data_IF_112640657625
#
_entry.id   IF_112640657625
#
_cell.length_a   1.000
_cell.length_b   1.000
_cell.length_c   1.000
_cell.angle_alpha   90.00
_cell.angle_beta   90.00
_cell.angle_gamma   90.00
#
_symmetry.space_group_name_H-M   'P 1'
#
loop_
_entity.id
_entity.type
_entity.pdbx_description
1 polymer ?
#
# COMPACT_ATOMS: atom_id res chain seq x y z
N UNK A 1 22.69 1.48 -40.58
CA UNK A 1 21.80 1.72 -39.70
C UNK A 1 20.92 0.45 -39.70
N UNK A 2 20.89 -0.12 -38.84
CA UNK A 2 20.03 -1.26 -38.90
C UNK A 2 18.16 -0.52 -38.42
N UNK A 3 17.33 -0.72 -39.45
CA UNK A 3 15.96 -0.62 -38.69
C UNK A 3 15.39 -1.15 -37.74
N UNK A 4 14.97 -0.95 -36.49
CA UNK A 4 14.70 -1.86 -35.33
C UNK A 4 13.58 -2.79 -35.64
N UNK A 5 13.95 -3.81 -35.91
CA UNK A 5 12.99 -4.82 -36.76
C UNK A 5 11.45 -4.92 -36.15
N UNK A 6 10.80 -4.56 -36.54
CA UNK A 6 8.96 -3.98 -36.20
C UNK A 6 8.88 -5.85 -35.56
N UNK A 7 8.26 -5.89 -34.48
CA UNK A 7 7.97 -7.24 -34.47
C UNK A 7 6.53 -7.56 -34.84
N UNK A 8 6.49 -8.43 -35.92
CA UNK A 8 5.47 -8.53 -36.46
C UNK A 8 4.03 -9.06 -35.32
N UNK A 9 4.32 -9.34 -34.63
CA UNK A 9 2.73 -9.62 -33.77
C UNK A 9 2.58 -8.41 -33.10
N UNK A 10 2.95 -6.88 -33.11
CA UNK A 10 2.65 -5.56 -32.68
C UNK A 10 1.92 -5.02 -33.57
N UNK A 11 0.70 -4.55 -33.80
CA UNK A 11 -0.43 -3.28 -34.21
C UNK A 11 -0.06 -2.07 -34.39
N UNK A 12 0.86 -1.80 -35.71
CA UNK A 12 1.31 -0.20 -35.56
C UNK A 12 0.28 0.79 -35.28
N UNK A 13 -1.34 0.52 -35.31
CA UNK A 13 -3.18 1.21 -35.41
C UNK A 13 -2.88 1.82 -33.93
N UNK A 14 -3.05 2.95 -33.25
CA UNK A 14 -3.13 2.88 -31.99
C UNK A 14 -4.88 2.67 -31.64
N UNK A 15 -5.53 2.03 -30.45
CA UNK A 15 -6.65 1.41 -29.55
C UNK A 15 -7.97 2.32 -30.18
N UNK A 16 -8.57 1.28 -31.06
CA UNK A 16 -9.46 2.26 -31.21
C UNK A 16 -10.93 1.68 -30.47
N UNK A 17 -10.69 0.36 -29.71
CA UNK A 17 -11.69 -0.31 -28.62
C UNK A 17 -11.83 0.78 -26.91
N UNK A 18 -10.93 1.89 -27.23
CA UNK A 18 -11.12 2.68 -26.11
C UNK A 18 -10.74 1.88 -24.21
N UNK A 19 -10.59 0.77 -24.37
CA UNK A 19 -10.42 0.30 -23.28
C UNK A 19 -8.90 0.84 -22.15
N UNK A 20 -9.85 1.06 -21.02
CA UNK A 20 -8.97 1.87 -19.68
C UNK A 20 -8.19 0.56 -18.72
N UNK A 21 -7.21 -0.03 -18.35
CA UNK A 21 -7.35 -0.87 -17.28
C UNK A 21 -6.83 -0.43 -16.18
N UNK A 22 -7.21 -0.87 -14.97
CA UNK A 22 -6.88 -0.01 -13.62
C UNK A 22 -6.24 -1.72 -12.92
N UNK A 23 -4.67 -1.62 -12.38
CA UNK A 23 -4.00 -2.66 -12.24
C UNK A 23 -3.72 -2.64 -10.66
N UNK A 24 -4.53 -3.41 -9.60
CA UNK A 24 -4.44 -3.56 -8.55
C UNK A 24 -2.51 -4.06 -7.92
N UNK A 25 -1.97 -3.19 -7.03
CA UNK A 25 -0.71 -3.15 -6.47
C UNK A 25 -0.40 -5.23 -6.46
N UNK A 26 -1.19 -5.45 -5.56
CA UNK A 26 -1.04 -6.87 -4.91
C UNK A 26 -1.09 -8.23 -6.25
N UNK A 27 -1.91 -7.84 -7.82
CA UNK A 27 -1.37 -8.53 -9.15
C UNK A 27 0.10 -8.30 -9.30
N UNK A 28 0.46 -7.11 -9.02
CA UNK A 28 1.81 -6.96 -9.41
C UNK A 28 2.57 -7.62 -8.59
N UNK A 29 2.72 -7.64 -7.26
CA UNK A 29 2.93 -8.56 -6.44
C UNK A 29 3.17 -9.89 -6.34
N UNK A 30 1.68 -10.49 -7.31
CA UNK A 30 2.00 -12.13 -7.37
C UNK A 30 2.23 -12.70 -8.11
N UNK A 31 2.42 -11.87 -9.73
CA UNK A 31 3.15 -11.95 -10.64
C UNK A 31 4.53 -12.35 -10.63
N UNK A 32 5.23 -10.95 -9.52
CA UNK A 32 6.54 -10.94 -9.15
C UNK A 32 6.91 -12.52 -8.64
N UNK A 33 5.95 -12.31 -7.70
CA UNK A 33 6.15 -13.85 -6.83
C UNK A 33 6.55 -15.38 -7.67
N UNK A 34 5.47 -15.12 -8.29
CA UNK A 34 5.21 -16.30 -9.06
C UNK A 34 6.75 -16.39 -9.67
N UNK A 35 6.97 -15.62 -10.72
CA UNK A 35 8.59 -15.38 -11.54
C UNK A 35 9.35 -15.97 -10.28
N UNK A 36 9.21 -15.30 -9.54
CA UNK A 36 10.78 -15.71 -8.64
C UNK A 36 10.34 -17.30 -7.93
N UNK A 37 9.15 -17.06 -7.34
CA UNK A 37 9.59 -19.61 -7.42
C UNK A 37 9.52 -19.67 -7.96
N UNK A 38 9.15 -20.02 -9.60
CA UNK A 38 9.69 -20.49 -11.08
C UNK A 38 11.30 -20.81 -11.18
N UNK A 39 11.29 -19.12 -11.19
CA UNK A 39 13.04 -19.02 -11.12
C UNK A 39 13.94 -20.18 -10.31
N UNK A 40 13.76 -19.46 -9.09
CA UNK A 40 14.17 -19.99 -7.87
C UNK A 40 13.88 -21.73 -7.91
N UNK A 41 13.41 -22.37 -8.02
CA UNK A 41 12.82 -23.69 -8.32
C UNK A 41 13.41 -24.75 -9.65
N UNK A 42 13.25 -23.66 -10.44
CA UNK A 42 14.06 -24.14 -11.59
C UNK A 42 12.98 -24.66 -12.48
N UNK A 43 12.07 -24.34 -11.99
CA UNK A 43 10.81 -24.81 -13.11
C UNK A 43 11.15 -24.75 -14.67
N UNK A 44 10.06 -25.92 -15.34
CA UNK A 44 10.16 -25.96 -16.47
C UNK A 44 9.44 -25.44 -17.51
N UNK A 45 8.91 -24.85 -18.29
CA UNK A 45 8.64 -24.46 -19.13
C UNK A 45 7.82 -22.69 -19.22
N UNK A 46 6.57 -22.76 -20.16
CA UNK A 46 6.83 -21.03 -19.64
C UNK A 46 5.84 -20.64 -18.80
N UNK A 47 5.74 -19.54 -18.06
CA UNK A 47 4.93 -18.87 -16.68
C UNK A 47 3.74 -18.57 -17.35
N UNK A 48 2.55 -18.74 -17.16
CA UNK A 48 1.56 -17.71 -17.36
C UNK A 48 0.85 -18.10 -15.83
N UNK A 49 -0.53 -17.43 -15.83
CA UNK A 49 -1.53 -17.59 -15.33
C UNK A 49 -2.64 -16.30 -15.36
N UNK A 50 -3.70 -16.34 -14.53
CA UNK A 50 -5.02 -15.95 -14.77
C UNK A 50 -5.10 -14.10 -14.09
N UNK A 51 -5.47 -13.36 -14.91
CA UNK A 51 -6.01 -11.98 -14.02
C UNK A 51 -7.79 -12.31 -13.54
N UNK A 52 -7.78 -11.64 -12.48
CA UNK A 52 -9.20 -11.84 -12.09
C UNK A 52 -9.31 -10.60 -11.36
N UNK A 53 -10.35 -10.33 -11.97
CA UNK A 53 -11.30 -8.73 -11.47
C UNK A 53 -12.49 -8.07 -12.24
N UNK A 54 -12.76 -7.38 -12.70
CA UNK A 54 -14.28 -6.67 -13.18
C UNK A 54 -14.32 -6.04 -13.76
N UNK A 55 -14.78 -6.26 -14.81
CA UNK A 55 -15.07 -5.55 -16.55
C UNK A 55 -16.78 -4.62 -16.03
N UNK A 56 -16.41 -3.41 -16.52
CA UNK A 56 -17.42 -2.41 -16.36
C UNK A 56 -17.73 -1.97 -17.45
N UNK A 57 -18.28 -1.84 -18.21
CA UNK A 57 -18.16 -1.61 -20.10
C UNK A 57 -16.91 -1.93 -20.83
N UNK A 58 -16.32 -0.56 -20.88
CA UNK A 58 -14.37 -0.39 -21.02
C UNK A 58 -13.57 -0.53 -20.40
N UNK A 59 -13.84 -0.93 -18.91
CA UNK A 59 -12.77 -0.29 -17.99
C UNK A 59 -13.18 -1.50 -17.26
N UNK A 60 -12.38 -2.04 -17.21
CA UNK A 60 -11.09 -3.58 -16.47
C UNK A 60 -10.79 -3.10 -15.44
N UNK A 61 -11.04 -4.09 -14.23
CA UNK A 61 -10.06 -3.70 -12.78
C UNK A 61 -9.87 -5.05 -12.76
N UNK A 62 -8.27 -5.44 -12.79
CA UNK A 62 -7.34 -6.30 -12.44
C UNK A 62 -6.97 -6.45 -10.60
N UNK A 63 -7.70 -6.92 -9.93
CA UNK A 63 -7.65 -7.42 -8.60
C UNK A 63 -6.86 -8.13 -7.83
N UNK A 64 -6.77 -8.82 -8.43
CA UNK A 64 -6.15 -10.40 -8.38
C UNK A 64 -5.60 -11.50 -9.14
N UNK A 65 -4.48 -12.47 -9.04
CA UNK A 65 -4.03 -12.27 -9.86
C UNK A 65 -3.59 -14.42 -9.49
N UNK A 66 -3.43 -15.31 -10.15
CA UNK A 66 -2.68 -17.01 -9.70
C UNK A 66 -2.22 -17.82 -10.84
N UNK A 67 -1.16 -18.08 -10.23
CA UNK A 67 -0.71 -19.06 -11.36
C UNK A 67 -1.35 -20.22 -11.97
N UNK A 68 -1.44 -20.07 -13.32
CA UNK A 68 -2.25 -21.22 -13.93
C UNK A 68 -0.94 -22.36 -14.60
N UNK A 69 -1.17 -23.46 -14.50
CA UNK A 69 -0.66 -24.86 -15.16
C UNK A 69 -0.47 -24.75 -16.33
N UNK A 70 -0.28 -25.10 -17.46
CA UNK A 70 -0.03 -25.24 -19.00
C UNK A 70 0.30 -26.51 -19.53
N UNK A 71 -0.18 -27.37 -20.38
CA UNK A 71 -0.74 -28.35 -20.72
C UNK A 71 0.28 -28.05 -22.28
N UNK A 72 0.84 -29.35 -22.41
CA UNK A 72 0.86 -29.01 -24.16
C UNK A 72 0.27 -30.42 -24.99
N UNK A 73 -0.31 -29.53 -26.06
CA UNK A 73 -1.22 -30.33 -27.03
C UNK A 73 -0.20 -31.48 -27.93
N UNK A 74 -1.19 -32.07 -28.76
CA UNK A 74 -0.19 -33.07 -29.67
C UNK A 74 0.56 -32.17 -30.51
N UNK A 75 0.51 -31.05 -30.94
CA UNK A 75 1.58 -30.38 -31.59
C UNK A 75 3.05 -29.44 -30.90
N UNK A 76 2.79 -30.02 -29.55
CA UNK A 76 3.69 -29.52 -28.97
C UNK A 76 3.59 -27.77 -28.52
N UNK A 77 2.66 -27.59 -28.75
CA UNK A 77 2.00 -26.11 -28.27
C UNK A 77 1.44 -25.59 -26.78
N UNK A 78 2.13 -24.83 -26.02
CA UNK A 78 1.53 -24.91 -24.56
C UNK A 78 0.02 -23.85 -24.81
N UNK A 79 -0.91 -24.75 -23.77
CA UNK A 79 -1.91 -24.16 -23.55
C UNK A 79 -2.23 -24.04 -22.35
N UNK A 80 -3.52 -23.15 -21.72
CA UNK A 80 -4.29 -23.61 -20.25
C UNK A 80 -5.00 -24.82 -20.21
N UNK A 81 -4.62 -25.13 -18.88
CA UNK A 81 -5.56 -26.12 -18.24
C UNK A 81 -6.91 -25.56 -18.20
N UNK A 82 -7.93 -25.80 -19.19
CA UNK A 82 -9.59 -25.05 -18.69
C UNK A 82 -9.98 -25.71 -17.80
N UNK A 83 -10.03 -27.02 -17.60
CA UNK A 83 -10.99 -27.23 -16.97
C UNK A 83 -10.43 -26.91 -15.75
N UNK A 84 -9.21 -27.16 -14.93
CA UNK A 84 -8.36 -26.71 -13.73
C UNK A 84 -8.76 -25.20 -13.64
N UNK A 85 -8.33 -24.31 -14.61
CA UNK A 85 -8.42 -22.94 -14.58
C UNK A 85 -10.42 -22.32 -13.97
N UNK A 86 -11.15 -23.32 -14.95
CA UNK A 86 -12.17 -23.11 -14.74
C UNK A 86 -12.96 -23.42 -13.17
N UNK A 87 -12.39 -24.20 -12.76
CA UNK A 87 -12.79 -24.69 -10.98
C UNK A 87 -11.98 -24.00 -10.72
N UNK A 88 -11.00 -23.07 -10.65
CA UNK A 88 -10.08 -22.43 -9.84
C UNK A 88 -10.84 -20.74 -9.76
N UNK A 89 -11.47 -20.62 -11.04
CA UNK A 89 -12.10 -19.11 -11.63
C UNK A 89 -13.09 -19.10 -10.33
N UNK A 90 -14.07 -20.64 -10.73
CA UNK A 90 -15.29 -20.65 -9.64
C UNK A 90 -15.22 -20.88 -8.15
N UNK A 91 -14.00 -21.28 -7.60
CA UNK A 91 -13.69 -21.38 -6.38
C UNK A 91 -13.67 -19.45 -5.91
N UNK A 92 -13.28 -18.71 -6.69
CA UNK A 92 -12.47 -17.39 -6.39
C UNK A 92 -14.05 -16.94 -6.76
N UNK A 93 -15.02 -16.93 -7.59
CA UNK A 93 -16.38 -16.46 -7.61
C UNK A 93 -17.26 -17.02 -5.73
N UNK A 94 -16.82 -18.29 -5.62
CA UNK A 94 -17.53 -18.81 -4.37
C UNK A 94 -16.83 -17.85 -3.23
N UNK A 95 -15.74 -17.44 -3.54
CA UNK A 95 -14.99 -16.48 -2.15
C UNK A 95 -15.62 -15.44 -1.82
N UNK A 96 -15.50 -14.67 -3.41
CA UNK A 96 -15.99 -13.08 -3.85
C UNK A 96 -17.45 -12.91 -4.04
N UNK A 97 -18.22 -13.07 -3.13
CA UNK A 97 -20.07 -12.98 -4.27
C UNK A 97 -20.18 -11.48 -4.53
N UNK A 98 -19.82 -10.46 -4.01
CA UNK A 98 -20.05 -9.54 -4.39
C UNK A 98 -18.97 -8.10 -4.36
N UNK A 99 -18.60 -7.91 -5.57
CA UNK A 99 -18.71 -7.94 -6.80
C UNK A 99 -18.40 -9.63 -6.93
N UNK A 100 -18.86 -10.14 -8.05
CA UNK A 100 -18.17 -11.47 -8.13
C UNK A 100 -16.94 -11.23 -9.17
N UNK A 101 -15.25 -11.98 -8.68
CA UNK A 101 -14.02 -11.73 -9.65
C UNK A 101 -14.27 -12.72 -10.82
N UNK A 102 -14.19 -12.27 -11.67
CA UNK A 102 -14.14 -12.99 -13.27
C UNK A 102 -12.66 -12.67 -14.05
N UNK A 103 -12.70 -13.51 -14.80
CA UNK A 103 -11.50 -13.73 -15.32
C UNK A 103 -11.36 -12.71 -16.51
N UNK A 104 -10.12 -11.51 -16.30
CA UNK A 104 -10.22 -9.85 -17.02
C UNK A 104 -9.17 -10.60 -18.64
N UNK A 105 -8.34 -11.29 -17.68
CA UNK A 105 -6.86 -11.85 -18.66
C UNK A 105 -6.04 -12.39 -17.69
N UNK A 106 -4.75 -12.51 -18.88
CA UNK A 106 -3.52 -13.28 -18.23
C UNK A 106 -2.40 -12.47 -17.91
N UNK A 107 -1.34 -13.17 -17.59
CA UNK A 107 -0.37 -12.94 -17.47
C UNK A 107 0.79 -13.32 -18.12
N UNK A 108 2.08 -13.03 -18.92
CA UNK A 108 3.29 -13.86 -19.35
C UNK A 108 4.54 -13.27 -18.73
N UNK A 109 5.28 -13.90 -19.40
CA UNK A 109 6.94 -12.86 -19.22
C UNK A 109 7.38 -12.72 -21.15
N UNK A 110 7.54 -11.76 -21.52
CA UNK A 110 8.19 -11.46 -22.65
C UNK A 110 9.46 -10.30 -22.55
N UNK A 111 10.59 -10.25 -23.41
CA UNK A 111 11.29 -9.13 -23.61
C UNK A 111 11.08 -7.93 -23.61
N UNK A 112 11.66 -7.00 -23.79
CA UNK A 112 11.38 -5.67 -24.70
C UNK A 112 10.93 -5.46 -25.83
N UNK A 113 11.29 -6.65 -26.83
CA UNK A 113 11.19 -6.45 -27.83
C UNK A 113 9.40 -7.54 -28.19
N UNK A 114 8.70 -7.18 -27.60
CA UNK A 114 7.60 -7.59 -27.40
C UNK A 114 7.28 -8.90 -27.60
N UNK A 115 5.82 -9.47 -27.84
CA UNK A 115 5.39 -11.22 -28.25
C UNK A 115 6.44 -12.12 -28.81
N UNK A 116 5.72 -13.37 -28.59
CA UNK A 116 6.60 -14.41 -29.64
C UNK A 116 5.12 -14.94 -29.88
N UNK A 117 5.47 -15.82 -30.88
CA UNK A 117 4.23 -16.31 -31.85
C UNK A 117 3.46 -17.83 -30.97
N UNK A 118 4.88 -18.45 -30.06
CA UNK A 118 4.19 -19.09 -28.86
C UNK A 118 3.11 -18.49 -28.22
N UNK A 119 2.93 -17.32 -27.89
CA UNK A 119 1.74 -16.96 -27.11
C UNK A 119 0.49 -16.73 -27.91
N UNK A 120 0.85 -16.79 -29.24
CA UNK A 120 -1.07 -16.27 -29.84
C UNK A 120 -1.90 -18.31 -29.34
N UNK A 121 -1.67 -19.14 -29.33
CA UNK A 121 -2.70 -19.94 -29.12
C UNK A 121 -3.23 -19.74 -27.92
N UNK A 122 -2.27 -19.51 -26.75
CA UNK A 122 -2.82 -19.07 -25.44
C UNK A 122 -4.07 -17.93 -25.34
N UNK A 123 -3.42 -16.57 -26.21
CA UNK A 123 -4.71 -15.25 -26.33
C UNK A 123 -5.33 -16.18 -26.93
N UNK A 124 -5.72 -16.70 -27.89
CA UNK A 124 -7.05 -17.02 -28.53
C UNK A 124 -7.34 -18.22 -27.96
N UNK A 125 -6.85 -19.10 -26.62
CA UNK A 125 -7.61 -19.74 -26.21
C UNK A 125 -8.64 -18.98 -24.61
N UNK A 126 -7.53 -17.63 -24.39
CA UNK A 126 -8.28 -16.92 -23.23
C UNK A 126 -9.19 -16.17 -23.99
N UNK A 127 -8.96 -15.45 -25.22
CA UNK A 127 -10.39 -15.37 -25.58
C UNK A 127 -11.48 -15.59 -25.81
N UNK A 128 -11.45 -17.04 -25.98
CA UNK A 128 -12.58 -18.28 -26.45
C UNK A 128 -13.18 -18.41 -24.68
N UNK A 129 -12.44 -18.41 -23.88
CA UNK A 129 -12.70 -19.01 -22.36
C UNK A 129 -13.71 -17.73 -21.81
N UNK A 130 -13.43 -16.46 -22.00
CA UNK A 130 -14.37 -15.76 -21.06
C UNK A 130 -14.97 -14.16 -21.97
N UNK A 131 -13.97 -13.81 -23.14
CA UNK A 131 -14.28 -12.27 -23.74
C UNK A 131 -13.20 -12.39 -24.86
N UNK A 132 -13.58 -11.56 -25.87
CA UNK A 132 -12.63 -10.74 -26.76
C UNK A 132 -12.02 -9.96 -26.24
N UNK A 133 -12.51 -9.11 -25.31
CA UNK A 133 -11.85 -7.97 -23.68
C UNK A 133 -10.59 -8.80 -23.10
N UNK A 134 -10.14 -10.08 -23.55
CA UNK A 134 -9.29 -10.46 -22.46
C UNK A 134 -7.61 -10.25 -22.69
N UNK A 135 -7.20 -9.16 -21.66
CA UNK A 135 -6.12 -8.46 -21.49
C UNK A 135 -4.87 -9.40 -21.15
N UNK A 136 -3.80 -8.99 -22.14
CA UNK A 136 -2.51 -9.23 -21.57
C UNK A 136 -1.47 -8.52 -21.05
N UNK A 137 -1.18 -9.21 -19.32
CA UNK A 137 -0.03 -8.73 -19.11
C UNK A 137 1.16 -8.92 -19.04
N UNK A 138 2.64 -8.63 -19.53
CA UNK A 138 3.76 -8.74 -19.46
C UNK A 138 4.40 -8.03 -19.11
N UNK A 139 4.90 -8.89 -18.35
CA UNK A 139 6.06 -8.85 -17.25
C UNK A 139 7.44 -8.77 -18.12
N UNK A 140 8.66 -7.76 -17.74
CA UNK A 140 9.55 -7.55 -18.79
C UNK A 140 10.86 -8.05 -17.65
N UNK A 141 11.76 -8.94 -17.96
CA UNK A 141 12.89 -9.13 -16.68
C UNK A 141 13.73 -8.20 -17.07
N UNK A 142 14.26 -8.04 -18.63
CA UNK A 142 15.18 -7.08 -18.60
C UNK A 142 15.36 -6.07 -17.92
N UNK A 143 14.29 -5.64 -17.94
CA UNK A 143 13.68 -3.72 -17.15
C UNK A 143 14.02 -4.02 -15.78
N UNK A 144 14.28 -5.02 -14.99
CA UNK A 144 14.00 -5.80 -14.18
C UNK A 144 15.44 -4.72 -13.54
N UNK A 145 16.28 -5.75 -14.04
CA UNK A 145 17.65 -5.76 -14.23
C UNK A 145 18.53 -4.64 -14.45
N UNK A 146 18.09 -3.61 -15.33
CA UNK A 146 18.81 -2.42 -15.77
C UNK A 146 17.73 -0.93 -14.69
N UNK A 147 17.21 -1.50 -13.69
CA UNK A 147 16.73 -0.06 -13.30
C UNK A 147 17.74 0.30 -11.98
N UNK A 148 18.29 1.66 -12.64
CA UNK A 148 18.65 2.39 -11.78
C UNK A 148 17.67 3.27 -11.25
N UNK A 149 17.52 3.33 -9.86
CA UNK A 149 16.69 3.28 -8.89
C UNK A 149 16.08 4.77 -8.23
N UNK A 150 16.10 5.32 -9.59
CA UNK A 150 15.84 7.12 -9.26
C UNK A 150 14.51 7.56 -10.31
N UNK A 151 13.98 6.58 -11.19
CA UNK A 151 13.37 6.87 -12.57
C UNK A 151 12.98 5.89 -13.60
N UNK A 152 13.16 4.65 -12.89
CA UNK A 152 12.52 3.55 -13.69
C UNK A 152 11.18 3.50 -14.18
N UNK A 153 10.87 3.39 -14.93
CA UNK A 153 9.35 2.80 -15.66
C UNK A 153 9.28 1.55 -14.86
N UNK A 154 7.86 1.56 -14.63
CA UNK A 154 7.15 -0.34 -14.06
C UNK A 154 7.50 -1.18 -15.15
N UNK A 155 8.43 -2.46 -14.76
CA UNK A 155 8.78 -2.82 -15.73
C UNK A 155 7.87 -4.17 -16.71
N UNK A 156 6.21 -3.38 -16.74
CA UNK A 156 5.08 -3.95 -16.93
C UNK A 156 4.24 -3.25 -18.21
N UNK A 157 4.19 -4.04 -19.06
CA UNK A 157 2.90 -3.62 -20.03
C UNK A 157 2.25 -4.35 -20.85
N UNK A 158 0.54 -3.82 -21.05
CA UNK A 158 -0.66 -4.44 -20.99
C UNK A 158 -0.94 -4.42 -22.72
N UNK A 159 -1.50 -5.31 -22.73
CA UNK A 159 -1.86 -5.75 -24.23
C UNK A 159 -3.40 -5.96 -24.65
N UNK A 160 -3.91 -5.55 -25.61
CA UNK A 160 -5.49 -6.13 -26.41
C UNK A 160 -4.73 -6.68 -27.22
N UNK A 161 -5.87 -8.05 -27.63
CA UNK A 161 -5.90 -8.63 -29.00
C UNK A 161 -6.45 -8.29 -30.05
N UNK A 162 -6.02 -7.77 -31.18
CA UNK A 162 -7.39 -7.74 -32.40
C UNK A 162 -6.77 -8.26 -33.49
N UNK A 163 -7.61 -8.64 -34.83
CA UNK A 163 -7.87 -9.36 -35.32
C UNK A 163 -7.39 -8.33 -36.33
N UNK A 164 -6.52 -8.37 -37.02
CA UNK A 164 -5.90 -7.39 -38.18
C UNK A 164 -5.86 -8.51 -39.70
N UNK A 165 -7.86 -8.79 -39.97
CA UNK A 165 -8.06 -9.34 -41.40
C UNK A 165 -6.74 -8.39 -42.68
N UNK A 166 -5.82 -8.69 -42.72
CA UNK A 166 -5.39 -8.15 -44.33
C UNK A 166 -6.60 -8.69 -45.37
N UNK A 167 -7.56 -7.86 -45.25
CA UNK A 167 -8.51 -7.60 -46.93
C UNK A 167 -6.90 -7.39 -47.77
N UNK A 168 -6.64 -8.09 -47.89
CA UNK A 168 -5.99 -7.90 -49.90
C UNK A 168 -6.93 -7.82 -50.97
N UNK A 169 -7.30 -6.81 -51.24
CA UNK A 169 -7.76 -6.19 -52.20
C UNK A 169 -7.80 -6.68 -53.46
N UNK A 170 -8.15 -7.99 -53.50
CA UNK A 170 -7.98 -8.86 -55.45
C UNK A 170 -9.16 -8.58 -55.77
N UNK A 171 -9.77 -7.54 -56.07
CA UNK A 171 -10.77 -7.61 -56.80
C UNK A 171 -10.79 -8.33 -57.66
N UNK A 172 -11.09 -9.76 -57.83
CA UNK A 172 -10.89 -10.82 -59.23
C UNK A 172 -11.05 -12.35 -58.42
N UNK A 173 -11.56 -13.04 -57.56
CA UNK A 173 -12.20 -14.23 -57.59
C UNK A 173 -13.11 -14.41 -55.94
N UNK A 174 -13.79 -14.92 -56.94
CA UNK A 174 -15.16 -15.69 -56.44
C UNK A 174 -14.40 -17.16 -55.86
N UNK A 175 -14.48 -17.24 -54.30
CA UNK A 175 -14.04 -18.80 -53.73
C UNK A 175 -15.60 -18.68 -52.57
N UNK A 176 -16.33 -19.00 -52.93
CA UNK A 176 -16.83 -20.59 -52.93
C UNK A 176 -16.78 -20.47 -51.37
N UNK A 177 -18.33 -20.77 -50.55
CA UNK A 177 -18.45 -21.04 -49.29
C UNK A 177 -18.00 -22.12 -49.21
N UNK A 178 -17.39 -22.28 -47.68
CA UNK A 178 -16.72 -23.67 -46.43
C UNK A 178 -15.22 -23.91 -46.52
N UNK A 179 -14.06 -23.17 -46.03
CA UNK A 179 -12.91 -23.26 -45.07
C UNK A 179 -12.49 -22.20 -44.63
N UNK A 180 -14.00 -21.70 -43.41
CA UNK A 180 -13.27 -19.92 -42.91
C UNK A 180 -12.86 -20.64 -41.22
N UNK A 181 -11.43 -21.40 -41.53
CA UNK A 181 -10.61 -21.46 -40.32
C UNK A 181 -9.31 -21.51 -40.44
N UNK A 182 -8.30 -20.37 -41.17
CA UNK A 182 -7.18 -20.25 -40.48
C UNK A 182 -6.32 -19.09 -41.20
N UNK A 183 -6.91 -17.90 -40.74
CA UNK A 183 -5.52 -17.14 -40.89
C UNK A 183 -6.32 -15.25 -39.95
N UNK A 184 -6.61 -15.64 -38.63
CA UNK A 184 -6.98 -14.46 -38.31
C UNK A 184 -5.34 -14.23 -37.38
N UNK A 185 -4.69 -13.17 -37.95
CA UNK A 185 -3.65 -13.17 -37.76
C UNK A 185 -3.93 -12.06 -36.52
N UNK A 186 -4.00 -12.41 -35.58
CA UNK A 186 -4.14 -12.03 -33.88
C UNK A 186 -2.38 -11.20 -34.12
N UNK A 187 -2.99 -9.82 -33.65
CA UNK A 187 -1.69 -9.00 -33.24
C UNK A 187 -2.04 -8.59 -32.07
N UNK A 188 -1.31 -7.78 -31.10
CA UNK A 188 -0.74 -7.26 -29.85
C UNK A 188 -0.69 -5.59 -29.92
N UNK A 189 -1.62 -4.97 -29.02
CA UNK A 189 -1.56 -3.40 -29.06
C UNK A 189 -1.29 -3.05 -27.85
N UNK A 190 -0.54 -1.81 -27.73
CA UNK A 190 -0.39 -2.07 -25.97
C UNK A 190 -1.37 -0.64 -25.76
N UNK A 191 -1.73 -1.21 -24.28
CA UNK A 191 -2.92 -0.72 -23.47
C UNK A 191 -2.32 0.52 -22.41
N UNK A 192 -3.05 1.47 -22.78
CA UNK A 192 -2.83 2.19 -21.19
C UNK A 192 -3.35 1.87 -20.24
N UNK A 193 -2.42 1.47 -19.19
CA UNK A 193 -3.29 1.25 -17.15
C UNK A 193 -2.78 2.33 -16.75
N UNK A 194 -3.20 1.72 -15.56
CA UNK A 194 -3.59 2.98 -14.17
C UNK A 194 -3.35 1.94 -13.02
N UNK A 195 -2.34 2.59 -12.32
CA UNK A 195 -2.10 1.50 -10.97
C UNK A 195 -3.53 2.04 -9.85
N UNK A 196 -4.50 1.04 -9.58
CA UNK A 196 -5.88 1.46 -8.44
C UNK A 196 -5.15 0.88 -7.23
N UNK A 197 -5.53 1.89 -6.36
CA UNK A 197 -4.72 1.36 -4.89
C UNK A 197 -6.05 1.93 -4.13
N UNK A 198 -6.38 1.11 -2.95
CA UNK A 198 -7.25 0.80 -1.97
C UNK A 198 -6.28 1.62 -0.88
N UNK A 199 -7.50 2.32 0.33
CA UNK A 199 -6.72 3.15 1.12
C UNK A 199 -5.41 2.47 1.21
N UNK A 200 -6.18 1.03 2.23
CA UNK A 200 -5.44 0.10 2.77
C UNK A 200 -4.25 -0.63 2.21
N UNK A 201 -4.34 -0.62 0.97
CA UNK A 201 -2.88 -0.87 0.09
C UNK A 201 -2.04 0.03 0.03
N UNK A 202 -2.47 1.24 0.01
CA UNK A 202 -1.70 2.09 -0.46
C UNK A 202 -0.32 2.17 0.86
N UNK A 203 -1.49 1.77 1.95
CA UNK A 203 -0.53 2.14 3.33
C UNK A 203 0.50 1.23 3.29
N UNK A 204 -0.35 -0.20 3.23
CA UNK A 204 0.46 -1.50 3.05
C UNK A 204 2.06 -1.63 2.27
N UNK A 205 1.94 -0.81 0.96
CA UNK A 205 2.60 -0.34 -0.07
C UNK A 205 3.73 0.30 0.46
N UNK A 206 3.30 1.57 0.65
CA UNK A 206 4.26 2.47 1.31
C UNK A 206 5.02 1.95 2.59
N UNK A 207 4.70 1.24 3.40
CA UNK A 207 5.50 0.51 4.08
C UNK A 207 6.35 -0.28 3.79
N UNK A 208 6.27 -1.58 3.32
CA UNK A 208 7.08 -2.29 2.80
C UNK A 208 8.05 -1.50 1.52
N UNK A 209 7.90 -0.76 0.81
CA UNK A 209 8.52 -0.15 0.37
C UNK A 209 9.65 0.99 0.91
N UNK A 210 8.90 1.36 2.09
CA UNK A 210 10.09 2.10 3.27
C UNK A 210 11.01 0.86 3.95
N UNK A 211 11.14 -0.19 3.18
CA UNK A 211 11.84 -1.41 4.12
C UNK A 211 11.56 -1.37 5.27
N UNK A 212 10.65 -1.49 5.92
CA UNK A 212 10.15 -2.12 7.48
C UNK A 212 9.79 -3.42 7.45
N UNK A 213 9.58 -3.86 6.25
CA UNK A 213 9.55 -5.24 5.75
C UNK A 213 10.58 -6.26 6.07
N UNK A 214 11.57 -5.14 5.44
CA UNK A 214 13.05 -6.17 5.39
C UNK A 214 13.48 -6.36 6.96
N UNK A 215 13.35 -7.69 7.06
CA UNK A 215 14.18 -8.52 8.37
C UNK A 215 15.32 -7.99 8.49
N UNK A 216 15.88 -7.03 9.54
CA UNK A 216 17.42 -6.56 9.78
C UNK A 216 17.93 -8.28 9.53
N UNK A 217 19.10 -8.18 8.84
CA UNK A 217 19.74 -9.45 8.47
C UNK A 217 20.63 -9.33 10.01
N UNK A 218 19.79 -10.23 10.54
CA UNK A 218 20.37 -10.55 11.61
C UNK A 218 22.03 -10.73 11.30
N UNK A 219 22.71 -9.53 12.03
CA UNK A 219 24.04 -9.81 11.95
C UNK A 219 24.42 -10.77 13.12
N UNK A 220 24.59 -12.04 12.13
CA UNK A 220 25.43 -13.07 12.89
C UNK A 220 26.77 -12.51 13.71
N UNK A 221 26.94 -11.92 15.20
CA UNK A 221 27.75 -11.98 15.75
C UNK A 221 27.89 -13.48 16.12
N UNK A 222 28.42 -13.84 15.37
CA UNK A 222 29.58 -15.11 15.78
C UNK A 222 29.94 -15.36 17.17
N UNK A 223 29.28 -15.23 18.02
CA UNK A 223 29.74 -15.14 19.40
C UNK A 223 30.60 -17.09 19.92
N UNK A 224 32.12 -16.74 19.42
CA UNK A 224 32.54 -17.85 20.11
C UNK A 224 32.17 -17.85 21.41
N UNK A 225 31.58 -19.37 21.34
CA UNK A 225 31.31 -19.93 22.79
C UNK A 225 32.82 -20.54 23.28
N UNK A 226 33.39 -19.89 24.05
CA UNK A 226 34.47 -20.33 25.49
C UNK A 226 34.09 -20.08 26.31
N UNK A 227 33.77 -21.10 27.37
CA UNK A 227 33.02 -20.86 28.72
C UNK A 227 34.28 -20.40 29.98
N UNK A 228 33.79 -19.88 30.32
CA UNK A 228 34.83 -19.74 32.01
C UNK A 228 34.64 -20.16 32.78
N UNK A 229 35.57 -20.98 33.97
CA UNK A 229 35.17 -21.79 34.60
C UNK A 229 34.27 -21.11 36.26
N UNK A 230 33.42 -21.66 37.00
CA UNK A 230 32.58 -21.64 37.76
C UNK A 230 33.29 -20.69 39.04
N UNK A 231 32.65 -20.04 39.68
CA UNK A 231 33.70 -19.28 40.77
C UNK A 231 33.38 -19.79 42.16
N UNK A 232 34.86 -19.84 43.18
CA UNK A 232 34.80 -20.43 44.56
C UNK A 232 33.59 -19.21 45.36
N UNK A 233 32.69 -19.61 46.20
CA UNK A 233 32.48 -18.69 47.44
C UNK A 233 32.79 -19.00 48.88
N UNK A 234 32.46 -18.14 49.84
CA UNK A 234 33.02 -16.87 49.80
C UNK A 234 33.71 -16.05 51.54
N UNK A 235 34.34 -15.25 51.87
CA UNK A 235 34.78 -14.95 52.75
C UNK A 235 34.34 -13.43 53.72
N UNK A 236 33.37 -13.49 54.43
CA UNK A 236 33.06 -12.06 55.54
C UNK A 236 33.07 -11.09 55.37
N UNK A 237 32.13 -9.76 55.61
CA UNK A 237 32.59 -9.19 56.94
C UNK A 237 33.21 -7.74 56.29
N UNK A 238 31.85 -6.81 56.89
CA UNK A 238 32.07 -5.57 57.01
C UNK A 238 32.09 -4.26 56.45
N UNK A 239 31.04 -3.24 56.78
CA UNK A 239 30.20 -2.45 57.15
C UNK A 239 31.08 -1.30 57.04
N UNK A 240 30.36 0.22 56.23
CA UNK A 240 31.11 0.90 56.67
C UNK A 240 29.94 2.45 55.52
N UNK A 241 29.39 3.40 56.20
CA UNK A 241 28.81 4.60 56.09
C UNK A 241 29.28 5.79 56.07
N UNK A 242 29.45 6.87 54.67
CA UNK A 242 30.08 7.72 54.67
C UNK A 242 29.48 8.38 53.05
N UNK A 243 28.80 8.83 52.66
CA UNK A 243 28.60 10.52 53.42
C UNK A 243 29.42 11.24 51.81
N UNK A 244 29.10 12.62 50.96
CA UNK A 244 28.98 13.27 50.05
C UNK A 244 30.78 14.41 50.75
N UNK A 245 31.01 15.08 49.31
CA UNK A 245 31.03 16.07 49.68
C UNK A 245 32.10 16.92 48.08
N UNK A 246 31.13 17.81 47.32
CA UNK A 246 32.12 18.60 46.43
C UNK A 246 32.37 20.09 46.98
N UNK A 247 33.01 20.94 46.98
CA UNK A 247 33.81 21.17 45.91
C UNK A 247 34.88 21.60 45.85
N UNK A 248 36.03 21.90 44.90
CA UNK A 248 36.95 23.06 44.97
C UNK A 248 37.45 23.38 43.62
N UNK A 249 37.52 24.64 43.06
CA UNK A 249 37.73 24.95 41.62
C UNK A 249 39.09 25.36 41.79
N UNK A 250 39.35 25.80 40.03
CA UNK A 250 40.67 26.33 39.58
C UNK A 250 42.04 26.02 39.72
N UNK A 251 42.26 25.66 38.57
CA UNK A 251 43.87 25.66 37.87
C UNK A 251 43.48 25.77 36.64
N UNK A 252 43.76 26.33 35.77
CA UNK A 252 43.99 27.03 34.22
C UNK A 252 45.36 26.58 33.73
N UNK A 253 45.47 25.58 33.20
CA UNK A 253 46.88 25.22 32.17
C UNK A 253 46.51 24.75 31.04
N UNK A 254 46.46 25.69 29.95
CA UNK A 254 46.98 25.41 28.39
C UNK A 254 47.90 24.23 28.08
N UNK A 255 47.67 23.08 27.21
CA UNK A 255 48.32 22.90 26.36
C UNK A 255 47.43 21.35 25.08
N UNK A 256 48.11 21.90 24.37
CA UNK A 256 47.22 21.47 22.70
C UNK A 256 47.51 20.10 23.04
N UNK A 257 46.89 19.52 21.83
CA UNK A 257 46.95 18.64 20.41
C UNK A 257 46.30 16.81 21.43
N UNK A 258 45.73 16.67 20.28
CA UNK A 258 45.19 15.21 20.28
C UNK A 258 43.99 14.32 20.72
N UNK A 259 42.96 14.68 20.06
CA UNK A 259 41.36 14.25 20.51
C UNK A 259 41.59 12.71 20.35
N UNK A 260 41.31 11.79 21.67
CA UNK A 260 40.54 10.36 21.65
C UNK A 260 39.58 11.04 22.89
N UNK A 261 38.23 10.93 21.39
CA UNK A 261 37.09 10.82 22.11
C UNK A 261 36.47 9.78 21.55
N UNK A 262 35.88 8.97 22.45
CA UNK A 262 35.09 8.38 23.09
C UNK A 262 33.38 8.19 22.61
N UNK A 263 32.99 6.72 21.96
CA UNK A 263 31.50 6.53 21.46
C UNK A 263 30.51 7.90 22.64
N UNK A 264 30.08 8.96 21.79
CA UNK A 264 28.52 9.91 22.46
C UNK A 264 27.44 8.79 21.55
N UNK A 265 27.15 7.79 22.08
CA UNK A 265 26.15 7.12 21.72
C UNK A 265 24.77 8.06 22.56
N UNK A 266 24.53 9.17 21.92
CA UNK A 266 23.46 10.09 22.26
C UNK A 266 22.19 9.33 22.30
N UNK A 267 21.90 8.56 23.27
CA UNK A 267 20.49 7.90 23.64
C UNK A 267 19.25 8.90 22.69
N UNK A 268 18.84 8.00 21.31
CA UNK A 268 17.56 8.67 20.85
C UNK A 268 16.71 8.29 21.70
N UNK A 269 15.90 9.25 22.29
CA UNK A 269 14.61 9.14 22.87
C UNK A 269 13.62 8.25 21.15
N UNK A 270 13.46 7.02 21.74
CA UNK A 270 12.62 6.63 20.80
C UNK A 270 11.44 7.65 20.16
N UNK A 271 10.99 7.67 19.28
CA UNK A 271 10.47 8.60 18.71
C UNK A 271 9.00 7.75 18.90
N UNK A 272 7.98 8.67 19.41
CA UNK A 272 6.85 8.02 19.65
C UNK A 272 5.91 7.34 18.30
N UNK A 273 5.49 6.39 18.29
CA UNK A 273 4.99 5.80 16.88
C UNK A 273 4.16 6.94 15.89
N UNK A 274 3.31 7.84 16.75
CA UNK A 274 3.19 9.17 16.57
C UNK A 274 3.42 9.47 15.02
N UNK A 275 4.95 10.29 16.22
CA UNK A 275 5.79 11.65 15.56
C UNK A 275 6.06 10.63 14.20
N UNK A 276 6.92 8.84 14.34
CA UNK A 276 6.98 8.25 13.25
C UNK A 276 6.09 8.20 11.65
N UNK A 277 4.57 8.05 12.28
CA UNK A 277 3.74 8.04 11.20
C UNK A 277 3.62 9.47 10.54
N UNK A 278 3.72 10.92 11.16
CA UNK A 278 4.29 11.88 10.91
C UNK A 278 5.09 12.11 9.93
N UNK A 279 6.41 11.83 10.28
CA UNK A 279 7.38 11.59 9.82
C UNK A 279 7.42 10.77 8.25
N UNK A 280 6.80 9.55 8.11
CA UNK A 280 6.95 8.64 7.18
C UNK A 280 5.41 9.62 6.43
N UNK A 281 4.27 10.36 6.78
CA UNK A 281 3.51 10.70 5.95
C UNK A 281 4.03 12.12 4.97
N UNK A 282 5.06 13.07 5.95
CA UNK A 282 5.61 13.98 5.35
C UNK A 282 6.42 13.78 4.16
N UNK A 283 7.68 12.42 4.25
CA UNK A 283 8.61 11.98 3.78
C UNK A 283 7.58 11.69 2.39
N UNK A 284 6.11 10.76 2.38
CA UNK A 284 5.76 10.08 1.10
C UNK A 284 5.49 11.52 0.41
N UNK A 285 4.76 12.60 1.21
CA UNK A 285 4.50 13.91 0.60
C UNK A 285 5.82 14.89 -0.46
N UNK A 286 6.92 14.46 0.53
CA UNK A 286 8.13 14.97 0.04
C UNK A 286 8.31 14.34 -1.53
N UNK A 287 8.65 13.19 -1.28
CA UNK A 287 9.21 12.27 -2.44
C UNK A 287 7.61 12.47 -3.76
N UNK A 288 6.81 12.59 -3.38
CA UNK A 288 5.54 12.64 -4.22
C UNK A 288 5.82 14.18 -5.14
N UNK A 289 6.43 15.04 -4.33
CA UNK A 289 6.57 16.78 -5.19
C UNK A 289 7.97 16.62 -5.44
N UNK A 290 8.55 15.42 -5.21
CA UNK A 290 9.93 15.57 -5.70
C UNK A 290 9.69 14.88 -7.21
N UNK A 291 9.15 14.26 -7.18
CA UNK A 291 8.89 13.33 -8.74
C UNK A 291 7.81 14.22 -9.51
N UNK A 292 7.16 14.84 -9.13
CA UNK A 292 6.50 16.20 -9.60
C UNK A 292 7.51 17.10 -10.73
N UNK A 293 7.90 17.16 -9.80
CA UNK A 293 9.07 18.71 -9.66
C UNK A 293 9.95 17.92 -11.36
N UNK A 294 10.62 16.98 -10.71
CA UNK A 294 11.32 16.21 -11.96
C UNK A 294 10.40 15.70 -13.51
N UNK A 295 9.42 15.58 -13.22
CA UNK A 295 8.08 15.20 -14.19
C UNK A 295 7.90 16.56 -15.08
N UNK A 296 7.58 17.64 -13.94
CA UNK A 296 7.76 18.82 -14.96
C UNK A 296 8.91 19.60 -15.62
N UNK A 297 10.11 19.67 -14.91
CA UNK A 297 11.67 19.27 -15.53
C UNK A 297 12.00 18.97 -16.90
N UNK A 298 11.01 18.01 -17.20
CA UNK A 298 11.79 16.37 -18.13
C UNK A 298 10.72 17.31 -19.23
N UNK A 299 9.79 17.97 -19.52
CA UNK A 299 8.05 18.69 -19.88
C UNK A 299 8.90 19.83 -20.18
N UNK A 300 9.45 21.07 -19.66
CA UNK A 300 10.02 22.22 -19.75
C UNK A 300 11.35 21.75 -20.75
N UNK A 301 12.05 20.41 -20.27
CA UNK A 301 13.44 20.30 -21.51
C UNK A 301 12.68 19.49 -22.94
N UNK A 302 11.90 18.89 -22.81
CA UNK A 302 11.06 18.65 -24.23
C UNK A 302 10.52 19.54 -24.92
N UNK A 303 10.05 20.82 -23.74
CA UNK A 303 9.71 22.10 -25.25
C UNK A 303 10.94 23.17 -25.47
N UNK A 304 11.86 23.01 -24.45
CA UNK A 304 13.01 23.62 -24.94
C UNK A 304 13.65 23.17 -26.12
N UNK A 305 13.71 21.60 -26.36
CA UNK A 305 13.91 20.80 -27.12
C UNK A 305 13.90 21.41 -28.43
N UNK A 306 12.54 21.60 -28.65
CA UNK A 306 11.47 21.70 -29.97
C UNK A 306 12.00 23.00 -30.85
N UNK A 307 11.99 23.06 -31.85
CA UNK A 307 12.67 23.92 -32.75
C UNK A 307 11.64 25.45 -32.36
N UNK A 308 12.20 26.24 -32.56
CA UNK A 308 11.68 27.64 -32.14
C UNK A 308 10.42 28.19 -33.33
N UNK A 309 8.96 28.49 -32.14
CA UNK A 309 7.75 28.57 -32.54
C UNK A 309 8.05 29.91 -33.74
N UNK A 310 6.92 29.42 -34.88
CA UNK A 310 6.89 30.56 -35.65
C UNK A 310 6.38 31.90 -35.37
N UNK A 311 5.44 32.20 -33.62
CA UNK A 311 5.34 32.68 -33.07
C UNK A 311 6.31 33.74 -32.42
N UNK A 312 7.84 33.38 -32.25
CA UNK A 312 8.69 33.70 -31.34
C UNK A 312 10.28 34.00 -32.97
N UNK A 313 9.59 33.53 -33.71
CA UNK A 313 10.49 34.30 -35.00
C UNK A 313 10.19 33.90 -36.21
N UNK A 314 9.72 34.59 -37.14
CA UNK A 314 9.03 34.71 -38.53
C UNK A 314 9.82 33.73 -39.87
N UNK A 315 11.06 33.77 -39.29
CA UNK A 315 11.90 33.28 -40.03
C UNK A 315 12.01 31.92 -40.49
N UNK A 316 11.88 31.53 -39.32
CA UNK A 316 11.59 29.49 -38.94
C UNK A 316 10.52 29.16 -39.66
N UNK A 317 10.96 28.20 -40.61
CA UNK A 317 9.98 27.57 -41.68
C UNK A 317 10.07 25.98 -41.24
N UNK A 318 10.68 25.36 -39.66
CA UNK A 318 11.16 24.40 -39.27
C UNK A 318 9.87 23.75 -38.73
N UNK A 319 9.18 22.61 -39.25
CA UNK A 319 7.80 22.44 -38.67
C UNK A 319 8.32 21.24 -37.52
N UNK A 320 7.59 21.59 -36.19
CA UNK A 320 8.13 19.98 -35.72
C UNK A 320 7.56 18.52 -35.89
N UNK A 321 8.34 17.90 -35.66
CA UNK A 321 8.18 16.48 -36.21
C UNK A 321 6.45 15.82 -35.77
N UNK A 322 5.69 15.03 -36.94
CA UNK A 322 4.27 14.97 -36.94
C UNK A 322 4.27 14.27 -35.49
N UNK A 323 5.36 13.46 -35.34
CA UNK A 323 5.35 12.61 -33.82
C UNK A 323 5.05 13.11 -32.67
N UNK A 324 5.59 14.65 -32.74
CA UNK A 324 5.65 15.30 -31.36
C UNK A 324 4.14 16.18 -31.13
N UNK A 325 3.40 16.16 -32.28
CA UNK A 325 2.00 17.08 -32.41
C UNK A 325 1.02 16.84 -30.97
N UNK A 326 0.92 15.29 -30.87
CA UNK A 326 0.04 14.61 -29.58
C UNK A 326 0.53 15.06 -28.35
N UNK A 327 1.84 15.00 -27.88
CA UNK A 327 2.48 15.08 -26.83
C UNK A 327 1.83 16.96 -26.07
N UNK A 328 2.28 17.41 -27.60
CA UNK A 328 1.95 19.20 -27.84
C UNK A 328 0.67 19.59 -27.18
N UNK A 329 0.11 19.21 -28.01
CA UNK A 329 -1.67 19.03 -27.80
C UNK A 329 -2.24 18.89 -26.13
N UNK A 330 -1.69 17.70 -26.04
CA UNK A 330 -1.70 17.43 -24.42
C UNK A 330 -1.03 18.54 -23.36
N UNK A 331 -0.12 18.52 -23.66
CA UNK A 331 0.43 19.89 -22.44
C UNK A 331 -0.19 21.09 -22.97
N UNK A 332 -0.98 21.27 -23.51
CA UNK A 332 -1.77 22.83 -23.86
C UNK A 332 -3.12 22.63 -23.63
N UNK A 333 -3.67 21.14 -23.33
CA UNK A 333 -4.96 20.77 -22.70
C UNK A 333 -4.49 20.64 -21.17
N UNK A 334 -3.37 19.95 -20.99
CA UNK A 334 -2.88 20.32 -19.09
C UNK A 334 -2.82 21.66 -18.70
N UNK A 335 -1.91 22.39 -19.57
CA UNK A 335 -2.11 24.04 -19.38
C UNK A 335 -3.46 24.71 -18.68
N UNK A 336 -4.14 24.47 -19.75
CA UNK A 336 -5.41 25.07 -19.80
C UNK A 336 -6.17 24.40 -18.98
N UNK A 337 -6.14 23.52 -18.73
CA UNK A 337 -7.24 22.40 -16.97
C UNK A 337 -6.14 23.23 -15.74
N UNK A 338 -4.87 23.47 -15.56
CA UNK A 338 -4.43 24.09 -14.43
C UNK A 338 -5.31 25.37 -14.65
N UNK A 339 -5.31 26.41 -15.43
CA UNK A 339 -6.00 27.90 -15.02
C UNK A 339 -6.98 27.45 -15.35
N UNK A 340 -8.05 26.44 -14.75
CA UNK A 340 -9.43 26.35 -14.69
C UNK A 340 -9.35 25.65 -13.02
N UNK A 341 -8.53 25.67 -12.95
CA UNK A 341 -7.80 24.59 -11.26
C UNK A 341 -7.59 25.51 -10.34
N UNK A 342 -6.93 27.05 -10.99
CA UNK A 342 -6.51 28.14 -10.12
C UNK A 342 -7.43 29.41 -10.67
N UNK A 343 -8.87 29.44 -10.31
CA UNK A 343 -9.76 30.35 -10.51
C UNK A 343 -8.80 31.73 -10.56
N UNK A 344 -8.89 33.06 -11.29
CA UNK A 344 -8.84 33.84 -11.07
C UNK A 344 -9.63 34.47 -10.12
N UNK A 345 -9.27 35.37 -9.16
CA UNK A 345 -9.60 35.56 -8.09
C UNK A 345 -11.23 36.47 -7.47
N UNK A 346 -11.60 36.37 -9.02
CA UNK A 346 -13.38 37.73 -9.52
C UNK A 346 -14.11 36.67 -9.67
N UNK A 347 -14.17 35.28 -9.55
CA UNK A 347 -15.35 34.78 -9.88
C UNK A 347 -15.94 34.10 -8.38
N UNK A 348 -17.73 34.15 -8.71
CA UNK A 348 -18.56 33.59 -7.65
C UNK A 348 -18.60 32.15 -6.87
N UNK A 349 -17.80 31.23 -7.69
CA UNK A 349 -17.23 29.99 -7.61
C UNK A 349 -15.95 29.51 -6.46
N UNK A 350 -15.31 31.00 -6.07
CA UNK A 350 -14.05 30.86 -5.56
C UNK A 350 -14.87 31.09 -4.19
N UNK A 351 -15.61 31.56 -3.88
CA UNK A 351 -16.23 31.38 -2.50
C UNK A 351 -16.82 30.87 -2.15
N UNK A 352 -17.40 29.94 -3.20
CA UNK A 352 -17.86 28.28 -2.27
C UNK A 352 -16.83 26.99 -2.11
N UNK A 353 -15.94 26.73 -3.03
CA UNK A 353 -14.81 26.11 -3.08
C UNK A 353 -14.00 26.66 -1.79
N UNK A 354 -13.42 28.17 -1.72
CA UNK A 354 -12.59 28.22 -0.34
C UNK A 354 -13.66 28.13 0.78
N UNK A 355 -14.87 28.36 1.09
CA UNK A 355 -15.88 28.11 2.04
C UNK A 355 -15.99 26.86 2.01
N UNK A 356 -16.32 25.92 1.54
CA UNK A 356 -16.21 24.84 1.51
C UNK A 356 -14.51 24.27 2.07
N UNK A 357 -13.84 24.38 1.48
CA UNK A 357 -12.21 24.10 2.23
C UNK A 357 -12.07 24.46 3.50
N UNK A 358 -12.23 26.00 3.52
CA UNK A 358 -12.32 26.41 5.27
C UNK A 358 -13.50 25.65 5.92
N UNK A 359 -14.41 25.80 5.61
CA UNK A 359 -15.47 24.92 6.74
C UNK A 359 -14.60 23.60 6.96
N UNK A 360 -14.29 22.26 6.12
CA UNK A 360 -13.34 21.25 6.26
C UNK A 360 -12.20 21.47 7.58
N UNK A 361 -11.66 22.26 7.33
CA UNK A 361 -10.05 22.66 7.88
C UNK A 361 -10.68 23.41 9.34
N UNK A 362 -12.05 24.29 9.60
CA UNK A 362 -12.43 24.37 10.71
C UNK A 362 -12.98 23.82 11.54
N UNK A 363 -13.61 22.30 10.72
CA UNK A 363 -14.14 20.87 11.21
C UNK A 363 -13.04 20.00 11.80
N UNK A 364 -11.69 19.61 11.31
CA UNK A 364 -10.83 19.21 11.64
C UNK A 364 -9.76 19.85 12.83
N UNK A 365 -10.41 21.23 12.67
CA UNK A 365 -9.29 21.61 13.81
C UNK A 365 -10.29 21.50 15.39
N UNK A 366 -11.62 21.52 14.97
CA UNK A 366 -12.40 21.39 16.15
C UNK A 366 -12.01 19.76 16.87
N UNK A 367 -12.11 18.72 15.74
CA UNK A 367 -12.25 17.26 16.11
C UNK A 367 -10.88 16.97 16.52
N UNK A 368 -9.67 18.02 16.24
CA UNK A 368 -8.25 18.01 16.86
C UNK A 368 -7.78 18.61 18.36
N UNK A 369 -8.79 19.91 18.29
CA UNK A 369 -9.20 20.23 19.88
C UNK A 369 -9.79 19.30 20.96
N UNK A 370 -10.85 18.82 20.23
CA UNK A 370 -11.67 17.97 21.35
C UNK A 370 -10.92 16.75 21.43
N UNK A 371 -10.39 16.08 20.74
CA UNK A 371 -9.35 15.08 20.74
C UNK A 371 -7.98 15.32 22.01
N UNK A 372 -7.38 16.55 21.84
CA UNK A 372 -6.34 17.74 22.69
C UNK A 372 -7.43 17.05 24.26
N UNK A 373 -8.13 17.63 24.47
CA UNK A 373 -9.43 18.01 25.50
C UNK A 373 -9.71 16.45 26.19
N UNK A 374 -9.59 15.93 25.28
CA UNK A 374 -9.83 13.82 25.81
C UNK A 374 -8.62 13.39 26.42
N UNK A 375 -7.31 13.62 26.06
CA UNK A 375 -6.08 13.50 26.31
C UNK A 375 -6.11 14.11 27.38
N UNK A 376 -5.93 15.39 27.52
CA UNK A 376 -6.06 16.06 28.55
C UNK A 376 -7.08 15.61 30.27
N UNK A 377 -8.10 15.59 29.68
CA UNK A 377 -8.94 14.82 30.86
C UNK A 377 -8.42 13.40 30.96
N UNK A 378 -7.77 12.56 30.69
CA UNK A 378 -7.17 11.29 30.41
C UNK A 378 -6.50 11.82 31.37
N UNK A 379 -5.24 12.41 31.30
CA UNK A 379 -3.90 12.87 32.03
C UNK A 379 -4.47 13.33 33.28
N UNK A 380 -5.23 14.01 33.44
CA UNK A 380 -5.86 14.68 34.55
C UNK A 380 -6.20 13.49 35.38
N UNK A 381 -6.62 12.58 34.98
CA UNK A 381 -7.53 11.37 35.63
C UNK A 381 -6.37 10.72 36.19
N UNK A 382 -5.19 10.20 35.70
CA UNK A 382 -4.17 9.16 35.98
C UNK A 382 -3.24 10.27 36.60
N UNK A 383 -3.00 11.74 36.81
CA UNK A 383 -2.43 12.12 37.84
C UNK A 383 -3.18 12.27 39.28
N UNK A 384 -4.71 12.36 38.70
CA UNK A 384 -5.28 12.54 40.19
C UNK A 384 -5.35 10.33 40.73
N UNK A 385 -5.00 9.65 39.95
CA UNK A 385 -5.46 8.47 40.91
C UNK A 385 -3.76 8.40 41.06
N UNK A 386 -2.65 8.71 40.32
CA UNK A 386 -1.10 8.97 41.81
C UNK A 386 -1.52 9.74 42.70
N UNK A 387 -2.14 10.67 42.65
CA UNK A 387 -2.20 11.47 43.31
C UNK A 387 -3.03 10.73 44.93
N UNK A 388 -4.00 10.07 44.34
CA UNK A 388 -4.68 9.25 45.66
C UNK A 388 -3.99 8.10 45.90
N UNK A 389 -3.40 7.56 45.45
CA UNK A 389 -2.29 6.65 45.66
C UNK A 389 -0.78 7.08 46.11
N UNK A 390 -0.19 8.25 46.10
CA UNK A 390 0.21 9.07 47.29
C UNK A 390 -0.12 10.19 48.61
N UNK A 391 -1.23 9.91 48.68
CA UNK A 391 -1.72 10.02 49.41
C UNK A 391 -2.36 9.26 51.00
N UNK A 392 -2.92 8.43 49.97
CA UNK A 392 -2.78 7.34 51.22
C UNK A 392 -2.06 6.45 51.24
N UNK A 393 -0.38 6.88 50.80
CA UNK A 393 0.82 6.08 51.33
C UNK A 393 1.40 7.37 52.34
N UNK A 394 0.84 8.89 52.25
CA UNK A 394 1.25 10.00 53.05
C UNK A 394 0.39 9.73 54.27
N UNK A 395 -0.76 9.49 54.05
CA UNK A 395 -1.52 9.22 55.64
C UNK A 395 -1.39 7.66 56.08
N UNK A 396 -1.03 6.75 55.59
CA UNK A 396 -0.58 5.45 56.29
C UNK A 396 0.60 5.72 56.66
N UNK A 397 1.84 6.68 56.85
CA UNK A 397 3.28 6.73 57.50
C UNK A 397 2.73 7.82 58.56
N UNK A 398 1.73 8.68 58.87
CA UNK A 398 1.62 9.52 59.50
C UNK A 398 0.60 9.16 60.40
N UNK A 399 0.20 8.07 60.24
CA UNK A 399 -0.91 6.96 60.90
C UNK A 399 0.27 6.21 61.83
N UNK A 400 1.47 6.09 61.70
CA UNK A 400 2.55 5.05 62.51
C UNK A 400 3.90 6.24 63.21
N UNK A 401 3.03 7.41 62.79
CA UNK A 401 4.22 8.87 64.21
C UNK A 401 3.04 9.10 65.23
N UNK A 402 1.92 9.04 65.19
CA UNK A 402 1.03 9.17 66.22
C UNK A 402 1.20 8.31 67.58
N UNK A 403 1.80 7.21 67.32
CA UNK A 403 1.29 5.48 67.92
C UNK A 403 2.73 5.87 68.68
N UNK A 404 3.43 6.39 69.17
CA UNK A 404 4.81 6.51 70.18
C UNK A 404 5.05 7.60 71.43
N UNK A 405 4.25 7.34 72.45
CA UNK A 405 4.21 8.17 73.18
C UNK A 405 3.23 7.92 74.29
N UNK A 406 4.34 7.70 75.23
CA UNK A 406 3.45 7.20 77.21
C UNK A 406 2.52 6.34 76.91
N UNK A 407 2.25 5.28 78.20
CA UNK A 407 3.94 5.25 79.30
C UNK A 407 2.44 4.44 80.55
N UNK A 408 2.75 3.33 80.45
CA UNK A 408 2.29 2.33 82.02
C UNK A 408 1.31 2.34 82.77
N UNK A 409 0.33 1.39 82.73
CA UNK A 409 -0.20 1.23 84.41
C UNK A 409 -1.28 0.28 84.19
N UNK A 410 -0.91 -1.46 84.57
CA UNK A 410 -1.64 -1.97 84.36
C UNK A 410 -2.70 -2.32 85.72
N UNK A 411 -3.57 -3.41 85.29
CA UNK A 411 -5.34 -3.73 86.28
C UNK A 411 -5.60 -2.69 86.58
N UNK A 412 -7.42 -3.14 86.37
CA UNK A 412 -8.01 -3.74 86.74
C UNK A 412 -9.47 -3.86 85.81
N UNK A 413 -10.08 -4.70 85.64
CA UNK A 413 -11.02 -5.22 85.23
C UNK A 413 -12.58 -4.92 85.88
N UNK A 414 -13.50 -4.59 84.73
CA UNK A 414 -15.28 -4.78 85.69
C UNK A 414 -15.79 -4.20 83.87
N UNK A 415 -16.58 -4.94 83.24
CA UNK A 415 -17.55 -5.23 83.14
C UNK A 415 -17.97 -3.81 82.23
N UNK A 416 -18.74 -3.65 80.65
CA UNK A 416 -19.43 -2.71 80.53
C UNK A 416 -19.36 -2.09 78.76
N UNK A 417 -19.99 -3.33 78.19
CA UNK A 417 -20.65 -2.65 77.08
C UNK A 417 -20.04 -2.40 75.50
N UNK A 418 -20.04 -3.48 74.65
CA UNK A 418 -20.26 -2.88 73.14
C UNK A 418 -19.32 -3.10 72.14
N UNK A 419 -18.69 -3.90 71.69
CA UNK A 419 -18.62 -4.20 70.14
C UNK A 419 -18.45 -5.40 69.68
N UNK A 420 -18.90 -6.78 69.73
CA UNK A 420 -18.83 -7.67 69.03
C UNK A 420 -19.27 -7.67 67.81
N UNK A 421 -18.17 -8.66 66.65
CA UNK A 421 -18.89 -8.51 65.63
C UNK A 421 -20.55 -9.74 65.23
N UNK A 422 -20.74 -9.26 63.89
CA UNK A 422 -21.81 -10.02 62.72
C UNK A 422 -22.04 -9.24 61.36
N UNK A 423 -21.09 -10.33 60.71
CA UNK A 423 -21.71 -11.47 60.17
C UNK A 423 -23.15 -11.04 59.83
N UNK A 424 -23.04 -10.58 58.33
CA UNK A 424 -23.94 -10.83 57.23
C UNK A 424 -23.42 -11.40 56.22
N UNK A 425 -23.24 -13.12 55.80
CA UNK A 425 -24.04 -13.85 56.10
C UNK A 425 -25.31 -14.04 54.63
N UNK A 426 -24.23 -14.06 53.81
CA UNK A 426 -24.67 -14.84 52.33
C UNK A 426 -25.41 -16.11 52.73
N UNK A 427 -26.82 -16.25 52.10
CA UNK A 427 -27.43 -17.47 51.92
C UNK A 427 -28.80 -17.32 51.03
N UNK A 428 -28.73 -17.56 50.11
CA UNK A 428 -28.56 -18.83 49.39
C UNK A 428 -30.35 -19.14 49.03
N UNK A 429 -30.89 -19.49 47.91
CA UNK A 429 -31.93 -20.02 47.32
C UNK A 429 -32.17 -20.00 46.11
N UNK A 430 -31.28 -20.23 44.74
CA UNK A 430 -31.64 -21.43 44.16
C UNK A 430 -32.30 -21.61 43.17
N UNK A 431 -32.00 -23.09 42.25
CA UNK A 431 -33.23 -22.73 41.00
C UNK A 431 -33.38 -21.73 39.82
N UNK A 432 -32.88 -21.84 38.19
CA UNK A 432 -32.62 -22.58 37.76
C UNK A 432 -32.70 -22.52 36.43
N UNK A 433 -31.93 -22.92 35.76
CA UNK A 433 -32.63 -23.21 33.63
C UNK A 433 -33.16 -23.15 32.96
N UNK A 434 -33.13 -22.15 32.25
CA UNK A 434 -34.13 -22.68 30.71
C UNK A 434 -34.37 -21.84 29.96
N UNK A 435 -33.60 -21.92 29.03
CA UNK A 435 -34.66 -21.98 27.01
C UNK A 435 -35.21 -21.07 26.72
N UNK A 436 -34.95 -20.32 25.54
CA UNK A 436 -36.15 -20.08 24.07
C UNK A 436 -36.60 -18.96 24.10
N UNK A 437 -36.98 -18.27 22.74
CA UNK A 437 -37.56 -17.84 22.07
C UNK A 437 -37.34 -15.79 21.99
N UNK A 438 -36.91 -15.47 21.01
CA UNK A 438 -37.55 -15.72 19.24
C UNK A 438 -38.73 -14.97 19.21
N UNK A 439 -38.66 -14.34 18.58
CA UNK A 439 -39.76 -13.08 17.97
C UNK A 439 -39.11 -11.88 17.65
N UNK A 440 -38.72 -11.54 16.31
CA UNK A 440 -39.84 -11.12 14.88
C UNK A 440 -40.64 -9.90 15.42
N UNK A 441 -40.88 -8.62 15.46
CA UNK A 441 -40.23 -8.84 13.51
C UNK A 441 -42.04 -7.96 13.33
N UNK A 442 -42.21 -6.42 13.71
CA UNK A 442 -43.33 -5.57 12.95
C UNK A 442 -43.12 -4.33 11.89
N UNK A 443 -43.53 -4.75 10.41
CA UNK A 443 -43.43 -4.36 9.28
C UNK A 443 -44.11 -2.55 9.31
N UNK A 444 -43.48 -1.59 9.19
CA UNK A 444 -44.23 -0.81 8.91
C UNK A 444 -44.23 0.35 6.92
N UNK A 445 -45.70 0.38 7.13
CA UNK A 445 -45.82 0.33 5.56
C UNK A 445 -45.27 1.78 5.09
N UNK A 446 -44.97 1.92 3.93
CA UNK A 446 -44.77 2.80 2.96
C UNK A 446 -45.87 3.84 2.66
N UNK A 447 -46.31 5.06 2.11
CA UNK A 447 -47.06 5.48 0.78
C UNK A 447 -46.65 5.93 -0.14
N UNK A 448 -47.62 5.23 -1.61
CA UNK A 448 -47.45 5.74 -2.38
C UNK A 448 -47.13 7.09 -3.06
N UNK A 449 -46.68 7.10 -4.54
CA UNK A 449 -46.71 8.40 -5.14
C UNK A 449 -47.60 8.01 -5.78
N UNK A 450 -48.73 9.25 -6.39
CA UNK A 450 -49.80 9.03 -7.11
C UNK A 450 -49.41 9.41 -8.48
N UNK A 451 -49.94 9.13 -9.33
CA UNK A 451 -50.31 9.77 -10.66
C UNK A 451 -50.89 10.97 -10.97
N UNK A 452 -50.90 12.02 -12.06
CA UNK A 452 -51.29 12.79 -12.22
C UNK A 452 -50.58 13.98 -11.65
N UNK A 453 -50.17 14.83 -13.37
CA UNK A 453 -50.73 15.55 -14.61
C UNK A 453 -49.20 15.95 -15.26
#
# INVERSE_FOLDING_TARGET
MADPQLNPLLSTKPSDAGLTVSLHPLVLLTVSDHFTRHSVRKQKGPIAGALLGQQKGREITAEYAFATDLVQNSEGQWLFDVAWMEDRVQKYRDVHKAPALEFVGWYTLFPESGPSAAIVPLQRQAITFYNESAVLLALHPEAIVQADTTNARLPVSLYESVDEVEHQKDEGSMQVDGDESSSSDIKFRPLPYTIETDETEMIAIDYVAKGAGNATAVVETTSDITAPPPPPEPVTDKKGKKRADTPSAAAVATSETGQNSTNGASEANPLIPEEEDQIASITTRLNSVKMLQTRISLLRQFIQSLPPSYLSDQASSEAPDPSHLPHLRNIQALVTRLSLLTPVESSSAMKSLSAATQAQSNDVALASVLSLLGQDIQSLSELGRKFATVETHRNSKVGKLGATGLGGGGGTGSLGSKSGGGTGGFGGLDEGDGRFGGLAGLAGSGPGRAMLT
#
